data_IF_101598087581
#
_entry.id   IF_101598087581
#
_cell.length_a   1.000
_cell.length_b   1.000
_cell.length_c   1.000
_cell.angle_alpha   90.00
_cell.angle_beta   90.00
_cell.angle_gamma   90.00
#
_symmetry.space_group_name_H-M   'P 1'
#
loop_
_entity.id
_entity.type
_entity.pdbx_description
1 polymer ?
#
# COMPACT_ATOMS: atom_id res chain seq x y z
N UNK A 1 2.20 12.62 8.55
CA UNK A 1 0.57 11.98 7.49
C UNK A 1 0.31 10.78 7.79
N UNK A 2 -1.18 10.54 7.96
CA UNK A 2 -1.43 9.20 8.55
C UNK A 2 -2.49 8.64 7.36
N UNK A 3 -2.44 7.65 7.40
CA UNK A 3 -3.10 6.85 5.69
C UNK A 3 -3.89 5.16 6.89
N UNK A 4 -5.37 5.44 6.22
CA UNK A 4 -6.02 4.26 6.93
C UNK A 4 -6.14 3.71 5.52
N UNK A 5 -6.45 2.31 5.39
CA UNK A 5 -6.95 1.40 4.25
C UNK A 5 -8.31 0.45 4.72
N UNK A 6 -9.23 0.77 3.62
CA UNK A 6 -10.64 0.35 3.82
C UNK A 6 -10.94 -0.23 2.28
N UNK A 7 -10.85 -1.52 2.64
CA UNK A 7 -11.00 -2.44 1.56
C UNK A 7 -12.40 -2.70 1.45
N UNK A 8 -13.24 -2.62 0.48
CA UNK A 8 -14.81 -2.71 0.05
C UNK A 8 -14.59 -4.36 -0.47
N UNK A 9 -15.48 -4.95 0.32
CA UNK A 9 -15.99 -6.46 -0.41
C UNK A 9 -16.49 -7.32 0.79
N UNK A 10 -17.57 -8.24 0.31
CA UNK A 10 -18.55 -9.39 0.75
C UNK A 10 -17.88 -10.02 1.20
N UNK A 11 -17.20 -10.61 0.17
CA UNK A 11 -16.04 -11.59 0.13
C UNK A 11 -15.42 -11.87 0.47
N UNK A 12 -14.50 -10.70 1.20
CA UNK A 12 -13.33 -10.25 1.83
C UNK A 12 -13.60 -10.64 3.52
N UNK A 13 -15.23 -10.17 3.77
CA UNK A 13 -15.65 -10.53 5.09
C UNK A 13 -15.77 -12.03 5.03
N UNK A 14 -16.58 -12.80 4.12
CA UNK A 14 -16.80 -14.17 4.33
C UNK A 14 -15.60 -15.20 3.84
N UNK A 15 -14.21 -14.39 4.21
CA UNK A 15 -13.01 -15.39 3.85
C UNK A 15 -13.01 -15.92 2.59
N UNK A 16 -13.53 -15.53 2.17
CA UNK A 16 -13.47 -16.22 0.41
C UNK A 16 -12.67 -16.01 -0.29
N UNK A 17 -11.65 -14.54 -0.08
CA UNK A 17 -10.54 -14.25 -1.09
C UNK A 17 -9.85 -13.62 0.29
N UNK A 18 -8.63 -13.84 0.51
CA UNK A 18 -7.52 -13.38 1.14
C UNK A 18 -7.36 -11.50 0.59
N UNK A 19 -7.40 -11.16 1.77
CA UNK A 19 -6.87 -9.41 1.72
C UNK A 19 -5.63 -8.95 1.08
N UNK A 20 -4.98 -9.07 0.29
CA UNK A 20 -3.37 -9.44 -0.32
C UNK A 20 -3.01 -7.22 -0.43
N UNK A 21 -4.63 -6.95 -1.24
CA UNK A 21 -4.67 -5.88 -1.13
C UNK A 21 -3.82 -4.85 -0.25
N UNK A 22 -4.66 -5.16 1.03
CA UNK A 22 -4.76 -4.60 2.21
C UNK A 22 -2.85 -4.73 2.55
N UNK A 23 -2.20 -5.91 2.51
CA UNK A 23 -0.99 -6.15 2.63
C UNK A 23 -0.03 -5.81 1.50
N UNK A 24 -0.43 -5.54 0.25
CA UNK A 24 0.61 -4.85 -0.72
C UNK A 24 0.43 -3.15 -0.33
N UNK A 25 -0.85 -2.50 -0.23
CA UNK A 25 -0.90 -0.86 0.15
C UNK A 25 -0.27 -0.63 1.48
N UNK A 26 -0.17 -1.67 2.59
CA UNK A 26 0.74 -1.62 3.66
C UNK A 26 1.82 -1.42 3.90
N UNK A 27 2.74 -2.22 2.83
CA UNK A 27 4.35 -2.28 3.07
C UNK A 27 4.70 -1.00 1.81
N UNK A 28 3.72 -0.70 1.14
CA UNK A 28 4.13 0.51 0.33
C UNK A 28 4.24 1.82 0.50
N UNK A 29 2.47 2.07 1.55
CA UNK A 29 2.99 2.90 2.65
C UNK A 29 3.92 3.44 3.44
N UNK A 30 4.25 2.30 4.41
CA UNK A 30 5.31 1.76 5.19
C UNK A 30 6.79 2.38 4.55
N UNK A 31 7.08 2.05 3.06
CA UNK A 31 7.71 2.21 2.48
C UNK A 31 8.21 3.71 2.15
N UNK A 32 7.29 4.68 2.22
CA UNK A 32 7.15 5.72 1.45
C UNK A 32 7.00 6.26 2.88
N UNK A 33 7.20 6.03 4.19
CA UNK A 33 7.25 6.83 5.80
C UNK A 33 5.34 7.22 5.95
N UNK A 34 4.71 6.67 5.59
CA UNK A 34 3.35 6.69 5.57
C UNK A 34 2.90 6.05 6.96
N UNK A 35 2.55 6.83 8.10
CA UNK A 35 1.98 6.30 9.05
C UNK A 35 0.07 5.39 9.20
N UNK A 36 0.64 3.87 9.26
CA UNK A 36 -0.79 3.39 9.45
C UNK A 36 -1.10 2.98 10.22
N UNK A 37 -2.32 3.55 11.13
CA UNK A 37 -2.66 2.91 12.42
C UNK A 37 -4.22 1.83 12.54
N UNK A 38 -4.51 1.99 10.97
CA UNK A 38 -6.14 1.33 10.76
C UNK A 38 -6.09 0.39 9.24
N UNK A 39 -6.60 -0.75 9.62
CA UNK A 39 -6.90 -1.31 8.29
C UNK A 39 -8.44 -1.54 8.69
N UNK A 40 -9.33 -1.44 7.77
CA UNK A 40 -11.14 -1.63 7.80
C UNK A 40 -11.31 -2.08 6.57
N UNK A 41 -12.32 -3.86 7.17
CA UNK A 41 -13.11 -4.05 5.90
C UNK A 41 -14.39 -4.27 5.79
N UNK A 42 -14.67 -3.68 5.17
CA UNK A 42 -16.65 -3.30 4.88
C UNK A 42 -17.06 -4.04 3.96
N UNK A 43 -18.34 -4.86 3.95
CA UNK A 43 -19.28 -5.50 3.17
C UNK A 43 -19.45 -4.56 2.28
N UNK A 44 -20.18 -4.94 1.17
CA UNK A 44 -21.27 -4.17 0.06
C UNK A 44 -22.31 -3.36 1.00
N UNK A 45 -22.90 -2.43 1.76
CA UNK A 45 -23.25 -1.83 2.34
C UNK A 45 -23.39 -0.31 2.65
N UNK A 46 -24.15 0.82 1.83
CA UNK A 46 -24.15 1.86 1.98
C UNK A 46 -23.58 2.52 3.21
N UNK A 47 -24.62 2.01 4.21
CA UNK A 47 -24.75 3.13 5.46
C UNK A 47 -23.30 2.57 6.06
N UNK A 48 -22.90 1.48 6.65
CA UNK A 48 -21.73 1.13 6.79
C UNK A 48 -20.40 1.66 6.19
N UNK A 49 -20.48 1.53 4.77
CA UNK A 49 -19.05 2.17 4.19
C UNK A 49 -19.34 3.97 4.49
N UNK A 50 -20.47 4.31 4.51
CA UNK A 50 -20.55 5.57 5.08
C UNK A 50 -20.06 6.18 6.25
N UNK A 51 -20.14 5.22 7.63
CA UNK A 51 -19.79 5.21 8.87
C UNK A 51 -18.28 5.19 8.85
N UNK A 52 -17.81 4.23 8.15
CA UNK A 52 -16.42 3.37 7.98
C UNK A 52 -15.64 4.88 7.71
N UNK A 53 -16.21 5.43 6.20
CA UNK A 53 -15.33 6.50 5.92
C UNK A 53 -15.65 7.77 6.37
N UNK A 54 -16.67 7.99 7.37
CA UNK A 54 -16.20 9.23 8.63
C UNK A 54 -15.21 9.12 9.34
N UNK A 55 -15.28 7.72 10.18
CA UNK A 55 -14.50 7.21 11.08
C UNK A 55 -13.26 7.62 10.69
N UNK A 56 -12.65 7.08 9.72
CA UNK A 56 -11.26 6.66 8.76
C UNK A 56 -10.98 8.45 8.55
N UNK A 57 -11.61 9.30 7.82
CA UNK A 57 -11.70 10.51 7.66
C UNK A 57 -11.23 11.26 9.35
N UNK A 58 -11.75 11.38 10.07
CA UNK A 58 -11.63 11.84 11.52
C UNK A 58 -10.40 11.44 11.87
N UNK A 59 -10.01 10.55 11.68
CA UNK A 59 -7.80 9.98 12.62
C UNK A 59 -6.74 10.13 11.22
N UNK A 60 -7.25 10.07 10.27
CA UNK A 60 -6.54 9.89 8.96
C UNK A 60 -6.49 10.96 7.64
N UNK A 61 -5.37 11.71 7.32
CA UNK A 61 -5.04 12.93 6.23
C UNK A 61 -5.34 12.03 4.35
N UNK A 62 -5.07 10.44 4.87
CA UNK A 62 -5.35 9.67 3.37
C UNK A 62 -6.02 8.62 3.60
N UNK A 63 -7.33 8.46 3.08
CA UNK A 63 -8.20 7.12 3.19
C UNK A 63 -7.75 6.51 1.40
N UNK A 64 -6.90 5.39 1.63
CA UNK A 64 -6.93 4.20 0.26
C UNK A 64 -8.07 3.10 0.58
N UNK A 65 -9.21 3.54 -0.52
CA UNK A 65 -10.57 2.20 -0.88
C UNK A 65 -9.44 1.24 -1.79
N UNK A 66 -10.05 0.01 -1.99
CA UNK A 66 -9.74 -0.90 -2.57
C UNK A 66 -10.95 -2.06 -3.03
N UNK A 67 -11.03 -2.01 -3.94
CA UNK A 67 -12.78 -2.43 -4.24
C UNK A 67 -14.18 -1.47 -4.33
N UNK A 68 -15.12 -2.08 -4.88
CA UNK A 68 -16.42 -1.55 -5.21
C UNK A 68 -16.54 -0.14 -6.53
N UNK A 69 -15.27 -0.21 -7.20
CA UNK A 69 -15.66 0.42 -8.36
C UNK A 69 -16.50 0.29 -9.82
N UNK A 70 -16.43 -1.47 -9.74
CA UNK A 70 -16.98 -1.69 -10.86
C UNK A 70 -18.88 -1.05 -11.17
N UNK A 71 -19.36 -2.05 -12.23
CA UNK A 71 -20.35 -1.00 -12.82
C UNK A 71 -21.67 -1.53 -12.13
N UNK A 72 -21.90 -2.03 -11.17
CA UNK A 72 -22.44 -3.33 -10.78
C UNK A 72 -23.83 -2.51 -9.60
N UNK A 73 -24.96 -2.46 -8.90
CA UNK A 73 -25.28 -2.49 -8.02
C UNK A 73 -24.77 -1.94 -6.65
N UNK A 74 -23.92 -3.13 -6.33
CA UNK A 74 -22.97 -3.10 -5.19
C UNK A 74 -21.95 -2.70 -5.23
N UNK A 75 -21.14 -2.15 -6.39
CA UNK A 75 -20.49 -0.85 -6.67
C UNK A 75 -20.72 0.37 -6.14
N UNK A 76 -20.85 0.34 -4.78
CA UNK A 76 -21.28 1.62 -4.06
C UNK A 76 -19.34 2.64 -3.47
N UNK A 77 -19.16 2.30 -3.75
CA UNK A 77 -17.43 3.33 -3.38
C UNK A 77 -17.64 4.74 -3.36
N UNK A 78 -17.16 4.55 -4.83
CA UNK A 78 -16.83 6.60 -5.30
C UNK A 78 -18.84 7.18 -4.57
N UNK A 79 -19.80 6.68 -4.76
CA UNK A 79 -21.26 6.99 -4.32
C UNK A 79 -21.22 7.51 -3.44
N UNK A 80 -20.50 6.71 -2.31
CA UNK A 80 -20.77 6.83 -0.87
C UNK A 80 -19.63 7.67 -0.51
N UNK A 81 -18.27 7.91 -0.92
CA UNK A 81 -17.23 9.22 -0.77
C UNK A 81 -17.97 10.09 -1.18
N UNK A 82 -18.31 10.41 -2.39
CA UNK A 82 -19.34 11.57 -2.77
C UNK A 82 -20.14 11.88 -1.42
N UNK A 83 -20.95 11.29 -1.02
CA UNK A 83 -22.03 11.89 -0.04
C UNK A 83 -21.44 12.30 0.91
N UNK A 84 -20.24 11.56 1.61
CA UNK A 84 -19.30 12.00 2.94
C UNK A 84 -18.94 13.22 2.47
N UNK A 85 -18.39 13.39 1.08
CA UNK A 85 -17.54 15.13 0.66
C UNK A 85 -18.86 16.06 0.42
N UNK A 86 -19.97 15.96 0.69
CA UNK A 86 -21.28 16.51 -0.01
C UNK A 86 -20.98 17.06 -1.22
N UNK A 87 -21.02 16.24 -2.26
CA UNK A 87 -20.32 16.60 -3.89
C UNK A 87 -21.22 15.42 -4.90
N UNK A 88 -21.50 15.61 -5.58
CA UNK A 88 -22.34 15.00 -6.93
C UNK A 88 -21.16 14.31 -7.70
N UNK A 89 -21.41 13.31 -8.13
CA UNK A 89 -20.63 12.48 -9.28
C UNK A 89 -21.13 13.38 -10.61
N UNK A 90 -20.19 13.62 -11.31
CA UNK A 90 -20.04 13.47 -13.17
C UNK A 90 -19.59 13.18 -14.15
N UNK A 91 -19.91 12.99 -15.23
CA UNK A 91 -19.23 12.06 -16.16
C UNK A 91 -17.97 12.74 -16.63
N UNK A 92 -16.74 12.01 -16.80
CA UNK A 92 -15.48 12.24 -17.19
C UNK A 92 -15.60 11.91 -18.72
N UNK A 93 -15.26 13.02 -19.50
CA UNK A 93 -14.62 12.22 -21.01
C UNK A 93 -14.04 11.26 -20.74
N UNK A 94 -12.42 11.85 -20.04
CA UNK A 94 -11.26 10.85 -20.46
C UNK A 94 -11.79 9.82 -19.52
N UNK A 95 -12.43 9.15 -18.87
CA UNK A 95 -12.50 8.26 -18.21
C UNK A 95 -13.78 7.50 -18.81
N UNK A 96 -14.85 7.72 -19.30
CA UNK A 96 -15.29 7.14 -20.47
C UNK A 96 -14.87 6.68 -21.66
N UNK A 97 -13.84 7.52 -21.92
CA UNK A 97 -13.28 7.49 -23.42
C UNK A 97 -12.08 5.98 -23.14
N UNK A 98 -11.66 5.74 -22.15
CA UNK A 98 -10.76 4.68 -21.47
C UNK A 98 -11.71 3.58 -20.89
N UNK A 99 -12.86 3.51 -20.48
CA UNK A 99 -13.99 2.47 -20.42
C UNK A 99 -14.08 1.76 -21.60
N UNK A 100 -14.63 2.67 -22.76
CA UNK A 100 -15.51 2.48 -24.28
C UNK A 100 -14.11 1.71 -24.69
N UNK A 101 -13.15 2.20 -24.95
CA UNK A 101 -11.87 1.54 -25.82
C UNK A 101 -11.35 0.09 -24.72
N UNK A 102 -11.33 0.12 -23.72
CA UNK A 102 -11.03 -1.05 -23.31
C UNK A 102 -12.31 -2.29 -23.70
N UNK A 103 -13.45 -1.97 -23.59
CA UNK A 103 -14.40 -2.92 -23.89
C UNK A 103 -14.45 -3.06 -25.45
N UNK A 104 -14.30 -2.44 -26.23
CA UNK A 104 -13.55 -2.45 -27.67
C UNK A 104 -12.54 -3.55 -27.90
N UNK A 105 -11.41 -3.47 -27.14
CA UNK A 105 -10.18 -4.45 -26.86
C UNK A 105 -10.61 -5.23 -26.78
N UNK A 106 -11.70 -5.72 -25.69
CA UNK A 106 -12.03 -7.08 -24.97
C UNK A 106 -13.01 -7.39 -26.14
N UNK A 107 -13.25 -7.28 -27.07
CA UNK A 107 -14.21 -7.53 -28.40
C UNK A 107 -15.94 -7.45 -27.25
N UNK A 108 -16.29 -6.79 -26.30
CA UNK A 108 -17.14 -7.05 -25.66
C UNK A 108 -18.25 -5.77 -25.93
N UNK A 109 -19.27 -5.72 -25.74
CA UNK A 109 -20.90 -4.34 -25.49
C UNK A 109 -20.66 -3.78 -24.38
N UNK A 110 -20.33 -2.16 -24.32
CA UNK A 110 -20.16 -1.85 -23.22
C UNK A 110 -21.78 -1.63 -23.16
N UNK A 111 -22.25 -1.62 -21.62
CA UNK A 111 -23.95 -1.46 -21.43
C UNK A 111 -24.08 0.21 -20.77
N UNK A 112 -25.23 0.61 -20.08
CA UNK A 112 -25.60 1.96 -19.68
C UNK A 112 -24.71 1.85 -18.33
N UNK A 113 -24.73 1.19 -17.63
CA UNK A 113 -24.38 0.69 -15.95
C UNK A 113 -22.86 0.94 -16.49
N UNK A 114 -22.34 0.57 -17.29
CA UNK A 114 -20.61 0.52 -17.03
C UNK A 114 -20.45 2.07 -17.41
N UNK A 115 -21.08 3.10 -17.31
CA UNK A 115 -20.94 4.42 -17.27
C UNK A 115 -20.36 4.76 -15.93
N UNK A 116 -21.22 4.43 -15.06
CA UNK A 116 -21.05 4.68 -13.64
C UNK A 116 -19.16 4.74 -13.35
N UNK A 117 -18.40 3.79 -14.33
CA UNK A 117 -17.23 3.75 -13.65
C UNK A 117 -16.74 4.68 -13.89
N UNK A 118 -16.91 5.70 -14.83
CA UNK A 118 -16.29 7.13 -15.50
C UNK A 118 -16.84 8.02 -14.80
N UNK A 119 -17.93 8.10 -13.91
CA UNK A 119 -18.61 8.60 -12.66
C UNK A 119 -17.35 9.03 -11.39
N UNK A 120 -17.26 10.68 -11.70
CA UNK A 120 -16.16 10.96 -9.98
C UNK A 120 -16.73 12.74 -9.49
N UNK A 121 -16.67 12.84 -8.41
CA UNK A 121 -16.65 14.69 -8.25
C UNK A 121 -15.67 15.43 -9.16
N UNK A 122 -16.06 16.39 -9.25
CA UNK A 122 -15.66 17.21 -10.68
C UNK A 122 -14.12 17.70 -10.00
N UNK A 123 -14.00 17.71 -9.02
CA UNK A 123 -12.57 18.17 -8.28
C UNK A 123 -11.60 16.92 -8.30
N UNK A 124 -12.10 15.70 -8.63
CA UNK A 124 -10.78 14.63 -8.41
C UNK A 124 -10.24 14.61 -9.26
N UNK A 125 -9.10 14.31 -9.31
CA UNK A 125 -7.89 13.52 -10.27
C UNK A 125 -8.01 11.96 -10.92
N UNK A 126 -8.16 12.15 -12.10
CA UNK A 126 -7.99 10.37 -12.56
C UNK A 126 -6.90 9.83 -12.27
N UNK A 127 -7.23 8.34 -12.26
CA UNK A 127 -5.94 6.92 -12.14
C UNK A 127 -6.71 6.03 -12.86
N UNK A 128 -5.67 6.17 -14.52
CA UNK A 128 -6.24 5.40 -15.50
C UNK A 128 -5.56 4.14 -15.14
N UNK A 129 -6.50 3.41 -15.48
CA UNK A 129 -6.21 1.59 -15.22
C UNK A 129 -5.72 0.98 -16.24
N UNK A 130 -4.39 0.76 -16.51
CA UNK A 130 -3.72 -0.52 -17.63
C UNK A 130 -4.47 -1.72 -18.00
N UNK A 131 -5.24 -2.58 -16.96
CA UNK A 131 -5.54 -3.44 -16.99
C UNK A 131 -6.87 -3.84 -16.92
N UNK A 132 -7.62 -2.86 -16.31
CA UNK A 132 -9.39 -3.15 -16.15
C UNK A 132 -9.97 -2.05 -16.87
N UNK A 133 -11.33 -1.92 -16.38
CA UNK A 133 -12.27 -0.96 -17.16
C UNK A 133 -12.29 -0.12 -15.77
N UNK A 134 -12.74 0.05 -14.44
CA UNK A 134 -12.34 0.84 -13.63
C UNK A 134 -11.39 1.78 -13.68
N UNK A 135 -11.42 3.07 -14.12
CA UNK A 135 -10.03 4.07 -13.46
C UNK A 135 -10.58 4.25 -12.05
N UNK A 136 -9.39 4.33 -11.10
CA UNK A 136 -9.24 5.10 -9.86
C UNK A 136 -9.81 6.57 -9.88
N UNK A 137 -9.24 7.28 -8.52
CA UNK A 137 -8.97 8.57 -8.19
C UNK A 137 -8.87 8.89 -7.31
N UNK A 138 -7.90 10.11 -7.30
CA UNK A 138 -7.90 10.86 -5.90
C UNK A 138 -9.21 11.91 -5.48
N UNK A 139 -9.62 11.72 -4.48
CA UNK A 139 -10.91 12.59 -4.31
C UNK A 139 -10.45 13.66 -3.24
N UNK A 140 -9.83 14.99 -3.19
CA UNK A 140 -10.48 15.97 -1.83
C UNK A 140 -11.55 15.72 -1.76
N UNK A 141 -11.49 15.51 -0.03
CA UNK A 141 -12.46 15.58 1.42
C UNK A 141 -12.57 16.61 2.03
N UNK A 142 -11.79 17.68 1.51
CA UNK A 142 -12.05 19.26 2.70
C UNK A 142 -10.67 18.91 3.53
N UNK A 143 -10.22 19.80 4.43
CA UNK A 143 -9.44 20.19 5.22
C UNK A 143 -7.72 19.28 4.73
N UNK A 144 -7.35 20.06 3.60
CA UNK A 144 -6.40 18.85 3.15
C UNK A 144 -6.08 17.46 3.28
N UNK A 145 -7.63 16.63 3.20
CA UNK A 145 -7.87 15.16 3.54
C UNK A 145 -8.44 14.75 1.85
N UNK A 146 -7.79 13.08 1.61
CA UNK A 146 -7.85 12.86 0.43
C UNK A 146 -8.65 11.39 0.85
N UNK A 147 -9.51 10.94 -0.86
CA UNK A 147 -9.80 9.62 -0.39
C UNK A 147 -9.05 9.20 -2.00
N UNK A 148 -8.52 7.94 -1.65
CA UNK A 148 -8.21 7.43 -2.71
C UNK A 148 -9.07 5.99 -3.31
N UNK A 149 -9.39 6.47 -4.67
CA UNK A 149 -10.39 5.02 -4.93
C UNK A 149 -9.25 4.24 -6.07
N UNK A 150 -9.17 2.62 -5.27
CA UNK A 150 -8.60 1.96 -6.25
C UNK A 150 -9.16 0.87 -6.51
N UNK A 151 -8.89 -0.40 -7.79
CA UNK A 151 -10.10 -1.43 -7.83
C UNK A 151 -9.74 -2.44 -7.26
N UNK A 152 -10.31 -3.69 -7.31
CA UNK A 152 -10.24 -4.68 -6.30
C UNK A 152 -9.67 -5.58 -7.13
N UNK A 153 -9.36 -5.82 -8.00
CA UNK A 153 -8.06 -6.78 -8.49
C UNK A 153 -6.68 -6.37 -8.63
N UNK A 154 -5.84 -6.81 -7.98
CA UNK A 154 -4.49 -7.19 -7.59
C UNK A 154 -4.04 -6.45 -8.67
N UNK A 155 -4.01 -7.26 -9.98
CA UNK A 155 -3.18 -7.20 -11.02
C UNK A 155 -3.62 -5.39 -11.87
N UNK A 156 -4.53 -5.01 -11.12
CA UNK A 156 -5.34 -3.62 -11.60
C UNK A 156 -4.77 -2.72 -10.66
N UNK A 157 -5.07 -3.32 -9.16
CA UNK A 157 -4.78 -1.86 -8.21
C UNK A 157 -3.46 -1.78 -8.06
N UNK A 158 -2.56 -2.87 -8.10
CA UNK A 158 -0.74 -2.45 -7.99
C UNK A 158 0.04 -1.87 -8.60
N UNK A 159 -0.38 -1.93 -10.42
CA UNK A 159 0.24 -1.44 -11.55
C UNK A 159 -0.07 0.24 -11.21
N UNK A 160 -1.98 0.79 -10.65
CA UNK A 160 -2.16 1.84 -10.69
C UNK A 160 -1.68 2.66 -9.15
N UNK A 161 -0.98 1.68 -8.33
CA UNK A 161 -0.75 2.61 -6.92
C UNK A 161 0.60 3.14 -7.47
N UNK A 162 1.58 2.10 -8.30
CA UNK A 162 2.59 2.37 -8.14
C UNK A 162 3.07 3.15 -9.49
N UNK A 163 2.46 3.20 -10.04
CA UNK A 163 2.34 4.53 -10.82
C UNK A 163 1.85 5.61 -11.08
N UNK A 164 0.78 5.86 -10.18
CA UNK A 164 0.28 7.09 -10.10
C UNK A 164 -0.33 7.81 -8.59
N UNK A 165 -0.66 6.64 -7.84
CA UNK A 165 -0.25 7.13 -6.08
C UNK A 165 0.38 7.51 -5.61
N UNK A 166 1.78 5.88 -5.82
CA UNK A 166 3.24 6.63 -4.94
C UNK A 166 3.63 7.82 -5.16
N UNK A 167 3.76 8.08 -6.26
CA UNK A 167 4.30 9.42 -6.67
C UNK A 167 3.98 10.73 -6.17
N UNK A 168 2.28 10.23 -6.02
CA UNK A 168 1.36 11.81 -5.37
C UNK A 168 1.74 11.59 -4.02
N UNK A 169 1.87 10.32 -3.41
CA UNK A 169 2.19 10.27 -1.94
C UNK A 169 3.69 10.84 -1.77
N UNK A 170 4.60 10.72 -2.21
CA UNK A 170 5.56 11.13 -2.78
C UNK A 170 6.15 12.68 -2.62
N UNK A 171 5.26 13.23 -3.33
CA UNK A 171 5.05 14.66 -3.78
C UNK A 171 4.66 15.24 -2.47
N UNK A 172 3.26 14.58 -1.94
CA UNK A 172 2.67 15.17 -0.67
C UNK A 172 3.39 15.06 0.68
N UNK A 173 4.59 14.23 1.24
CA UNK A 173 5.34 13.39 1.88
C UNK A 173 6.16 14.34 2.01
N UNK A 174 7.12 15.03 0.99
CA UNK A 174 8.30 16.01 1.21
C UNK A 174 9.25 15.33 1.59
N UNK A 175 9.33 13.92 1.77
CA UNK A 175 10.16 13.22 2.59
C UNK A 175 10.69 12.20 2.14
N UNK A 176 11.81 11.56 1.81
CA UNK A 176 12.30 10.78 1.45
C UNK A 176 12.19 9.18 2.55
N UNK A 177 12.18 8.03 2.30
CA UNK A 177 12.76 7.02 3.14
C UNK A 177 13.61 5.92 2.69
N UNK A 178 14.23 5.59 3.46
CA UNK A 178 15.26 4.52 3.08
C UNK A 178 15.09 3.61 4.24
N UNK A 179 15.04 2.05 3.80
CA UNK A 179 15.13 0.89 4.60
C UNK A 179 15.91 -0.05 4.39
N UNK A 180 16.67 -0.49 5.43
CA UNK A 180 17.20 -1.82 5.24
C UNK A 180 17.26 -2.94 5.87
N UNK A 181 17.24 -4.67 5.11
CA UNK A 181 16.77 -5.27 6.37
C UNK A 181 17.71 -6.16 6.39
N UNK A 182 18.29 -6.18 7.82
CA UNK A 182 19.32 -7.04 8.89
C UNK A 182 18.81 -8.43 8.80
N UNK A 183 19.44 -9.59 8.09
CA UNK A 183 19.25 -10.82 8.54
C UNK A 183 19.71 -11.55 9.77
N UNK A 184 20.05 -12.64 10.45
CA UNK A 184 20.29 -12.60 11.38
C UNK A 184 19.82 -14.12 11.43
N UNK A 185 20.74 -15.35 11.50
CA UNK A 185 21.20 -16.48 11.90
C UNK A 185 21.69 -17.64 12.88
N UNK A 186 20.99 -18.27 13.75
CA UNK A 186 21.65 -18.82 14.97
C UNK A 186 21.59 -17.74 16.19
N UNK A 187 20.47 -16.77 16.06
CA UNK A 187 20.12 -16.35 17.63
C UNK A 187 18.79 -16.05 17.18
N UNK A 188 17.90 -16.14 18.42
CA UNK A 188 16.69 -15.86 18.54
C UNK A 188 16.39 -14.53 18.66
N UNK A 189 14.91 -14.60 18.60
CA UNK A 189 14.00 -13.44 19.04
C UNK A 189 14.53 -12.45 19.88
N UNK A 190 13.88 -13.28 21.30
CA UNK A 190 14.10 -12.65 22.43
C UNK A 190 15.39 -12.11 22.52
N UNK A 191 16.79 -13.44 22.57
CA UNK A 191 18.35 -12.66 22.85
C UNK A 191 18.53 -10.88 21.85
N UNK A 192 18.14 -11.08 20.51
CA UNK A 192 18.18 -10.30 19.80
C UNK A 192 17.23 -8.96 20.10
N UNK A 193 16.31 -8.95 20.19
CA UNK A 193 15.79 -7.68 21.43
C UNK A 193 16.36 -7.33 22.14
N UNK A 194 17.03 -8.05 23.43
CA UNK A 194 17.58 -7.81 24.46
C UNK A 194 18.69 -7.03 23.96
N UNK A 195 19.56 -7.33 23.36
CA UNK A 195 20.77 -7.09 22.17
C UNK A 195 20.66 -5.51 22.19
N UNK A 196 19.21 -5.20 21.88
CA UNK A 196 19.00 -4.00 20.74
C UNK A 196 18.33 -3.30 21.15
N UNK A 197 17.65 -3.21 22.27
CA UNK A 197 16.31 -3.10 22.99
C UNK A 197 16.04 -1.30 22.51
N UNK A 198 17.01 -0.91 23.45
CA UNK A 198 18.13 0.55 23.76
C UNK A 198 17.96 1.13 21.64
N UNK A 199 18.24 0.31 21.03
CA UNK A 199 18.16 0.82 19.62
C UNK A 199 16.83 0.92 18.80
N UNK A 200 16.24 -0.11 19.35
CA UNK A 200 14.45 -0.42 19.03
C UNK A 200 13.45 1.33 19.90
N UNK A 201 13.60 2.12 20.56
CA UNK A 201 13.40 3.12 21.25
C UNK A 201 13.82 4.28 20.46
N UNK A 202 14.48 4.28 19.42
CA UNK A 202 14.81 5.19 18.08
C UNK A 202 13.48 5.73 17.54
N UNK A 203 13.09 7.13 17.19
CA UNK A 203 11.58 7.40 16.40
C UNK A 203 12.18 7.73 15.07
N UNK A 204 13.83 8.12 14.97
CA UNK A 204 13.85 8.12 13.48
C UNK A 204 15.63 8.55 13.21
N UNK A 205 16.45 6.95 12.67
CA UNK A 205 15.97 6.09 12.33
C UNK A 205 15.07 5.11 13.34
N UNK A 206 14.26 4.36 12.68
CA UNK A 206 13.61 3.45 13.67
C UNK A 206 14.21 1.74 13.51
N UNK A 207 14.07 1.03 13.90
CA UNK A 207 14.86 -0.37 14.23
C UNK A 207 13.47 -1.58 14.21
N UNK A 208 12.84 -2.32 14.26
CA UNK A 208 11.44 -3.30 14.45
C UNK A 208 12.30 -4.65 13.75
N UNK A 209 12.01 -5.37 14.62
CA UNK A 209 12.72 -6.91 14.31
C UNK A 209 11.28 -7.37 13.84
N UNK A 210 11.10 -8.52 13.03
CA UNK A 210 10.02 -9.02 12.13
C UNK A 210 10.62 -10.88 12.25
N UNK A 211 9.92 -11.77 12.69
CA UNK A 211 10.14 -13.05 12.79
C UNK A 211 9.87 -14.21 11.20
N UNK A 212 10.88 -14.76 10.54
CA UNK A 212 10.99 -15.43 9.68
C UNK A 212 10.85 -16.88 10.03
N UNK A 213 10.71 -18.04 9.39
CA UNK A 213 11.15 -19.35 9.50
C UNK A 213 12.45 -19.48 9.46
N UNK A 214 12.93 -19.75 11.00
CA UNK A 214 14.47 -20.48 10.90
C UNK A 214 15.46 -18.85 10.50
N UNK A 215 15.11 -17.79 10.82
CA UNK A 215 15.58 -16.62 10.93
C UNK A 215 14.87 -15.37 11.77
N UNK A 216 16.19 -14.86 12.46
CA UNK A 216 15.03 -13.28 13.01
C UNK A 216 16.01 -12.22 11.84
N UNK A 217 14.44 -11.35 11.29
CA UNK A 217 15.15 -10.53 10.26
C UNK A 217 14.83 -8.66 10.96
N UNK A 218 15.64 -7.86 10.86
CA UNK A 218 15.71 -6.49 11.23
C UNK A 218 15.14 -5.43 10.54
N UNK A 219 14.13 -4.65 10.30
CA UNK A 219 13.62 -4.24 9.93
C UNK A 219 14.36 -2.31 10.04
N UNK A 220 15.79 -1.69 9.36
CA UNK A 220 16.21 -0.60 9.87
C UNK A 220 15.36 0.77 8.82
N UNK A 221 14.66 1.56 9.22
CA UNK A 221 14.14 2.44 8.35
C UNK A 221 14.41 4.34 8.99
N UNK A 222 14.71 5.21 8.05
CA UNK A 222 15.43 6.61 8.27
C UNK A 222 13.96 7.32 7.45
N UNK A 223 14.00 8.21 7.62
CA UNK A 223 12.97 9.29 6.96
C UNK A 223 13.76 10.76 7.05
N UNK A 224 14.21 11.17 6.01
CA UNK A 224 14.75 12.23 5.61
C UNK A 224 14.15 13.13 4.49
N UNK A 225 14.87 14.78 4.06
CA UNK A 225 14.32 15.16 3.12
C UNK A 225 14.99 14.99 1.54
N UNK A 226 16.02 14.13 1.63
CA UNK A 226 16.38 13.47 0.57
C UNK A 226 16.95 11.91 0.85
N UNK A 227 17.03 10.70 -0.42
CA UNK A 227 16.98 9.52 0.39
C UNK A 227 18.57 9.56 0.77
N UNK A 228 19.96 10.27 0.13
CA UNK A 228 21.05 10.32 0.87
C UNK A 228 20.98 10.48 2.24
N UNK A 229 20.05 11.28 2.88
CA UNK A 229 20.12 11.62 4.28
C UNK A 229 19.58 10.85 4.71
N UNK A 230 18.34 10.25 4.28
CA UNK A 230 18.13 8.83 4.97
C UNK A 230 19.20 7.54 5.20
N UNK A 231 19.77 7.26 4.08
CA UNK A 231 20.83 6.70 4.43
C UNK A 231 21.99 6.94 5.47
N UNK A 232 22.43 8.73 5.69
CA UNK A 232 23.26 8.67 6.49
C UNK A 232 22.97 8.51 7.86
N UNK A 233 21.84 8.83 8.14
CA UNK A 233 20.51 7.99 9.34
C UNK A 233 21.19 6.74 9.55
N UNK A 234 20.56 6.03 8.82
CA UNK A 234 20.80 4.49 8.77
C UNK A 234 22.02 3.87 8.92
N UNK A 235 23.28 4.43 8.33
CA UNK A 235 24.39 4.07 8.57
C UNK A 235 25.18 3.41 9.69
N UNK A 236 24.83 4.74 11.10
CA UNK A 236 25.17 4.20 12.07
C UNK A 236 24.57 3.26 12.81
N UNK A 237 23.39 3.55 12.58
CA UNK A 237 22.29 2.35 13.14
C UNK A 237 22.85 0.91 12.90
N UNK A 238 23.28 0.72 11.71
CA UNK A 238 23.24 -0.32 10.63
C UNK A 238 24.77 -1.11 11.57
N UNK A 239 25.74 0.20 11.54
CA UNK A 239 27.38 -0.87 12.04
C UNK A 239 26.78 -0.45 13.57
N UNK A 240 26.29 -0.24 14.46
CA UNK A 240 25.99 -0.18 15.84
C UNK A 240 25.35 -1.99 16.12
N UNK A 241 24.14 -2.22 15.50
CA UNK A 241 23.83 -3.11 15.12
C UNK A 241 24.54 -4.61 14.58
N UNK A 242 25.18 -4.33 13.67
CA UNK A 242 26.41 -5.17 12.92
C UNK A 242 27.57 -5.55 14.19
N UNK A 243 28.32 -4.40 15.23
CA UNK A 243 28.85 -4.28 16.17
C UNK A 243 28.85 -5.41 17.65
N UNK A 244 27.26 -5.16 17.83
CA UNK A 244 26.41 -5.74 18.67
C UNK A 244 26.24 -7.63 18.57
N UNK A 245 25.87 -7.59 17.33
CA UNK A 245 25.17 -9.46 16.92
C UNK A 245 26.53 -10.08 16.32
N UNK A 246 27.59 -9.53 16.00
CA UNK A 246 28.44 -10.13 15.19
C UNK A 246 28.36 -10.32 13.64
N UNK A 247 28.72 -12.23 13.91
CA UNK A 247 28.95 -13.11 12.48
C UNK A 247 27.02 -13.47 12.25
N UNK A 248 26.47 -13.45 13.64
CA UNK A 248 25.52 -14.07 13.47
C UNK A 248 24.21 -13.20 12.45
N UNK A 249 24.53 -11.52 12.17
CA UNK A 249 24.32 -10.83 10.75
C UNK A 249 25.34 -11.32 9.63
N UNK A 250 24.35 -11.97 8.85
CA UNK A 250 24.93 -12.72 7.61
C UNK A 250 24.85 -11.54 6.34
N UNK A 251 23.52 -10.86 6.36
CA UNK A 251 23.39 -10.08 5.21
C UNK A 251 22.69 -8.89 6.04
N UNK A 252 22.62 -7.66 5.04
CA UNK A 252 21.79 -6.42 4.32
C UNK A 252 22.00 -6.15 3.44
N UNK A 253 20.26 -6.02 3.29
CA UNK A 253 19.46 -5.51 1.87
C UNK A 253 18.68 -4.77 1.81
N UNK A 254 18.68 -4.10 0.86
CA UNK A 254 18.16 -3.06 0.15
C UNK A 254 16.43 -3.55 0.33
N UNK A 255 15.89 -5.05 -0.11
CA UNK A 255 14.71 -4.97 -0.31
C UNK A 255 14.35 -6.02 0.32
N UNK A 256 13.34 -6.50 1.15
CA UNK A 256 12.70 -7.57 1.52
C UNK A 256 12.55 -8.71 1.01
N UNK A 257 13.99 -9.42 0.23
CA UNK A 257 14.54 -10.16 -0.66
C UNK A 257 14.57 -11.45 -0.50
N UNK A 258 13.06 -11.92 0.53
CA UNK A 258 13.15 -13.33 1.40
C UNK A 258 14.12 -14.37 1.88
N UNK A 259 13.46 -15.21 2.47
CA UNK A 259 14.21 -16.24 3.43
C UNK A 259 15.41 -16.59 2.79
N UNK A 260 16.45 -17.52 3.67
CA UNK A 260 17.62 -18.45 3.61
C UNK A 260 16.79 -19.34 2.25
N UNK A 261 15.70 -19.63 2.34
CA UNK A 261 15.59 -21.08 1.68
C UNK A 261 15.15 -20.52 0.45
N UNK A 262 14.91 -19.38 0.30
CA UNK A 262 14.87 -18.90 -1.32
C UNK A 262 16.47 -18.50 -2.10
N UNK A 263 17.33 -17.92 -1.49
CA UNK A 263 18.53 -18.05 -1.57
C UNK A 263 19.54 -19.33 -2.14
N UNK A 264 19.18 -20.55 -1.26
CA UNK A 264 19.10 -21.98 -1.56
C UNK A 264 18.61 -22.62 -2.99
N UNK A 265 17.59 -21.83 -2.99
CA UNK A 265 16.70 -22.49 -5.02
C UNK A 265 17.85 -21.46 -6.10
N UNK A 266 17.99 -20.16 -5.23
CA UNK A 266 18.80 -19.44 -6.95
C UNK A 266 20.20 -20.25 -6.74
N UNK A 267 20.98 -20.73 -5.34
CA UNK A 267 22.09 -21.28 -5.89
C UNK A 267 21.97 -22.59 -6.71
N UNK A 268 21.00 -23.41 -6.50
CA UNK A 268 21.22 -25.13 -7.09
C UNK A 268 20.62 -24.69 -8.83
N UNK A 269 19.66 -23.37 -8.96
CA UNK A 269 19.83 -23.24 -10.35
C UNK A 269 20.89 -22.91 -10.82
N UNK A 270 21.67 -22.03 -10.48
CA UNK A 270 23.34 -21.76 -10.81
C UNK A 270 24.20 -22.69 -10.86
N UNK A 271 24.20 -24.36 -9.83
CA UNK A 271 25.03 -25.00 -10.42
C UNK A 271 24.71 -25.96 -10.96
N UNK A 272 23.30 -26.28 -11.47
CA UNK A 272 22.63 -26.97 -12.71
C UNK A 272 23.27 -26.86 -13.97
N UNK A 273 23.50 -25.39 -14.54
CA UNK A 273 24.31 -24.82 -15.46
C UNK A 273 25.27 -25.09 -16.19
N UNK A 274 26.19 -25.27 -15.41
CA UNK A 274 27.77 -25.92 -15.60
C UNK A 274 27.60 -27.73 -15.44
#
# INVERSE_FOLDING_TARGET
MIAEILCVGTELLMGQVLNTNAQFLSRRLSALGITQQHQTVVGDNAQRLEDAYRLALSRADIVITSGGLGPTVDDITKRVAAKVAGKELVLFPEAEEMVRTRFQQYHRNMTLNNLSQAMFTADSTLLMNPNGTAPGAIVPMGDGKVVIHLPGPPCELEPMFTASVEPYLMARSGRALVSRYVRIFGMGESEVDTRLRDLENGENPTLSPYCALGEVQLRATASADTAEKALALLTPLLAEVKARLGNVVYAIEETDGGSLTRSEEHTSELQSLE
#
